data_IF_921756962653
#
_entry.id   IF_921756962653
#
_cell.length_a   1.000
_cell.length_b   1.000
_cell.length_c   1.000
_cell.angle_alpha   90.00
_cell.angle_beta   90.00
_cell.angle_gamma   90.00
#
_symmetry.space_group_name_H-M   'P 1'
#
loop_
_entity.id
_entity.type
_entity.pdbx_description
1 polymer ?
#
# COMPACT_ATOMS: atom_id res chain seq x y z
N UNK A 1 -34.48 -3.95 -11.57
CA UNK A 1 -32.99 -4.04 -10.96
C UNK A 1 -32.95 -4.06 -9.22
N UNK A 2 -32.17 -4.66 -8.93
CA UNK A 2 -31.80 -4.54 -7.38
C UNK A 2 -31.15 -3.03 -6.98
N UNK A 3 -31.74 -2.75 -5.98
CA UNK A 3 -30.79 -1.34 -5.68
C UNK A 3 -29.47 -1.35 -5.05
N UNK A 4 -28.37 -0.70 -5.30
CA UNK A 4 -26.72 -0.71 -4.86
C UNK A 4 -26.76 -0.57 -3.51
N UNK A 5 -26.10 -1.27 -2.81
CA UNK A 5 -25.56 -0.84 -1.32
C UNK A 5 -23.91 -0.34 -1.43
N UNK A 6 -23.24 0.47 -1.14
CA UNK A 6 -22.27 0.68 -1.38
C UNK A 6 -21.82 0.08 0.04
N UNK A 7 -20.35 -0.38 -0.34
CA UNK A 7 -19.79 -0.90 1.26
C UNK A 7 -18.37 -0.36 1.84
N UNK A 8 -18.24 0.62 2.94
CA UNK A 8 -16.94 1.84 3.48
C UNK A 8 -16.60 0.53 4.50
N UNK A 9 -15.00 -0.33 3.98
CA UNK A 9 -14.39 -1.11 4.90
C UNK A 9 -13.14 -0.87 4.63
N UNK A 10 -12.15 -1.49 5.36
CA UNK A 10 -10.60 -1.52 5.12
C UNK A 10 -10.87 -2.53 4.17
N UNK A 11 -9.47 -3.07 3.38
CA UNK A 11 -9.79 -3.50 2.31
C UNK A 11 -8.47 -5.11 3.44
N UNK A 12 -8.54 -6.69 3.06
CA UNK A 12 -7.31 -7.74 3.27
C UNK A 12 -7.33 -7.67 4.37
N UNK A 13 -6.07 -8.31 5.51
CA UNK A 13 -5.66 -8.26 6.89
C UNK A 13 -5.30 -7.12 7.47
N UNK A 14 -5.90 -6.06 8.27
CA UNK A 14 -5.46 -5.65 9.15
C UNK A 14 -5.21 -5.71 10.64
N UNK A 15 -4.83 -4.53 11.43
CA UNK A 15 -4.76 -4.84 13.02
C UNK A 15 -5.28 -3.83 13.48
N UNK A 16 -6.20 -4.46 14.30
CA UNK A 16 -6.61 -3.39 15.31
C UNK A 16 -5.66 -2.34 16.57
N UNK A 17 -6.45 -1.70 17.00
CA UNK A 17 -5.48 -0.66 18.17
C UNK A 17 -4.64 -2.16 18.82
N UNK A 18 -5.35 -3.19 19.04
CA UNK A 18 -4.55 -4.27 19.96
C UNK A 18 -3.59 -5.28 19.50
N UNK A 19 -3.09 -4.94 18.03
CA UNK A 19 -2.31 -5.46 17.08
C UNK A 19 -3.37 -6.89 16.66
N UNK A 20 -4.59 -7.37 16.89
CA UNK A 20 -4.68 -8.37 16.78
C UNK A 20 -5.58 -8.30 15.48
N UNK A 21 -5.04 -9.32 14.64
CA UNK A 21 -5.27 -9.20 12.63
C UNK A 21 -6.76 -9.61 12.77
N UNK A 22 -7.35 -8.50 11.86
CA UNK A 22 -9.21 -8.84 11.28
C UNK A 22 -8.91 -9.05 9.91
N UNK A 23 -9.24 -9.50 9.33
CA UNK A 23 -9.51 -9.99 7.94
C UNK A 23 -10.38 -9.72 7.81
N UNK A 24 -11.07 -8.88 6.78
CA UNK A 24 -12.11 -8.12 6.37
C UNK A 24 -12.40 -8.36 5.02
N UNK A 25 -11.95 -9.59 4.17
CA UNK A 25 -12.22 -10.29 2.55
C UNK A 25 -13.07 -11.11 3.48
N UNK A 26 -12.30 -11.65 4.20
CA UNK A 26 -13.61 -12.94 4.64
C UNK A 26 -14.85 -12.40 5.65
N UNK A 27 -14.85 -11.17 6.31
CA UNK A 27 -15.84 -10.19 6.90
C UNK A 27 -16.89 -10.04 5.59
N UNK A 28 -16.10 -9.92 4.85
CA UNK A 28 -16.97 -9.30 2.98
C UNK A 28 -17.89 -10.68 2.73
N UNK A 29 -16.96 -11.30 2.29
CA UNK A 29 -17.34 -12.59 1.51
C UNK A 29 -18.12 -13.54 2.67
N UNK A 30 -17.76 -13.53 3.82
CA UNK A 30 -18.76 -14.32 4.80
C UNK A 30 -19.97 -14.21 4.91
N UNK A 31 -20.25 -12.57 5.76
CA UNK A 31 -21.15 -11.95 6.37
C UNK A 31 -21.43 -10.73 5.78
N UNK A 32 -21.43 -9.89 5.11
CA UNK A 32 -21.63 -8.66 4.88
C UNK A 32 -22.42 -8.70 3.60
N UNK A 33 -21.61 -9.58 2.40
CA UNK A 33 -22.22 -9.51 1.35
C UNK A 33 -23.18 -10.42 1.13
N UNK A 34 -23.44 -11.68 1.47
CA UNK A 34 -24.61 -12.39 1.48
C UNK A 34 -25.78 -12.07 2.40
N UNK A 35 -26.00 -11.26 3.03
CA UNK A 35 -26.76 -10.33 3.87
C UNK A 35 -27.37 -9.24 3.11
N UNK A 36 -26.99 -8.03 2.66
CA UNK A 36 -26.67 -7.50 1.57
C UNK A 36 -27.65 -8.01 0.48
N UNK A 37 -27.25 -9.43 -0.44
CA UNK A 37 -28.13 -10.06 -1.49
C UNK A 37 -29.63 -10.48 -1.12
N UNK A 38 -29.44 -11.30 0.32
CA UNK A 38 -30.79 -11.48 1.31
C UNK A 38 -31.54 -10.29 1.17
N UNK A 39 -30.83 -9.64 1.61
CA UNK A 39 -31.94 -8.57 1.18
C UNK A 39 -32.48 -7.40 -0.13
N UNK A 40 -32.49 -8.36 -0.77
CA UNK A 40 -32.35 -7.78 -2.31
C UNK A 40 -31.51 -6.68 -2.81
N UNK A 41 -30.70 -6.41 -2.53
CA UNK A 41 -29.89 -5.40 -2.79
C UNK A 41 -28.52 -5.97 -3.36
N UNK A 42 -27.66 -5.21 -4.00
CA UNK A 42 -26.55 -5.03 -4.93
C UNK A 42 -25.37 -4.46 -4.28
N UNK A 43 -24.39 -5.50 -3.98
CA UNK A 43 -23.30 -5.11 -3.23
C UNK A 43 -21.79 -4.59 -3.72
N UNK A 44 -21.95 -2.89 -3.43
CA UNK A 44 -20.92 -2.72 -4.13
C UNK A 44 -19.37 -2.34 -3.46
N UNK A 45 -18.41 -2.97 -3.07
CA UNK A 45 -17.38 -3.18 -2.13
C UNK A 45 -15.92 -1.88 -3.48
N UNK A 46 -15.75 -0.99 -2.67
CA UNK A 46 -14.68 -0.45 -3.30
C UNK A 46 -13.36 -1.23 -2.70
N UNK A 47 -12.54 -1.75 -3.17
CA UNK A 47 -11.10 -2.18 -2.61
C UNK A 47 -10.63 -1.08 -2.13
N UNK A 48 -10.10 -0.54 -0.83
CA UNK A 48 -9.18 0.33 -0.53
C UNK A 48 -8.16 1.13 -1.98
N UNK A 49 -8.50 2.03 -2.30
CA UNK A 49 -8.05 2.48 -3.97
C UNK A 49 -6.33 2.74 -3.45
N UNK A 50 -5.16 2.08 -3.85
CA UNK A 50 -4.36 1.98 -3.59
C UNK A 50 -3.45 3.46 -4.24
N UNK A 51 -4.29 4.53 -4.22
CA UNK A 51 -4.37 5.68 -4.09
C UNK A 51 -4.45 6.44 -3.09
N UNK A 52 -2.95 6.31 -2.45
CA UNK A 52 -2.91 7.24 -0.90
C UNK A 52 -3.45 8.78 -1.07
N UNK A 53 -4.87 8.94 -0.18
CA UNK A 53 -4.95 9.93 0.05
C UNK A 53 -5.78 10.71 -1.07
N UNK A 54 -6.67 10.31 -2.58
CA UNK A 54 -7.41 10.58 -3.32
C UNK A 54 -8.59 9.86 -3.28
N UNK A 55 -9.95 10.74 -3.34
CA UNK A 55 -11.32 10.44 -3.15
C UNK A 55 -11.14 11.43 -5.01
N UNK A 56 -11.66 10.12 -5.90
CA UNK A 56 -11.70 10.68 -6.84
C UNK A 56 -13.49 11.23 -7.29
N UNK A 57 -14.31 11.29 -8.42
CA UNK A 57 -15.13 11.52 -8.75
C UNK A 57 -15.89 10.20 -8.01
N UNK A 58 -15.83 8.88 -9.14
CA UNK A 58 -16.38 7.82 -8.90
C UNK A 58 -16.92 6.99 -7.37
N UNK A 59 -15.87 7.26 -6.38
CA UNK A 59 -15.64 7.50 -5.25
C UNK A 59 -17.00 8.21 -4.37
N UNK A 60 -16.98 9.77 -4.69
CA UNK A 60 -18.45 10.58 -4.51
C UNK A 60 -19.40 9.79 -5.11
N UNK A 61 -19.31 9.83 -6.51
CA UNK A 61 -20.63 8.75 -6.86
C UNK A 61 -21.34 7.78 -6.30
N UNK A 62 -20.54 6.62 -5.71
CA UNK A 62 -20.82 5.57 -4.99
C UNK A 62 -21.51 6.33 -3.70
N UNK A 63 -20.76 6.81 -2.62
CA UNK A 63 -21.41 7.94 -1.60
C UNK A 63 -22.85 8.68 -2.18
N UNK A 64 -22.34 8.83 -2.94
CA UNK A 64 -24.23 9.82 -3.63
C UNK A 64 -24.84 8.99 -4.02
N UNK A 65 -24.94 8.38 -5.23
CA UNK A 65 -25.85 7.08 -6.08
C UNK A 65 -26.19 6.44 -5.35
N UNK A 66 -25.76 5.56 -4.76
CA UNK A 66 -25.64 4.46 -3.97
C UNK A 66 -27.39 4.36 -3.06
N UNK A 67 -28.22 3.69 -3.20
CA UNK A 67 -29.46 3.93 -1.77
C UNK A 67 -28.54 3.61 -0.67
N UNK A 68 -28.18 2.72 -0.74
CA UNK A 68 -28.09 1.79 0.80
C UNK A 68 -26.15 2.49 1.08
N UNK A 69 -26.29 1.99 1.86
CA UNK A 69 -24.36 2.13 2.62
C UNK A 69 -24.23 1.46 3.91
N UNK A 70 -23.13 0.20 4.20
CA UNK A 70 -22.59 -0.76 4.84
C UNK A 70 -21.31 0.03 5.71
N UNK A 71 -21.35 0.36 6.51
CA UNK A 71 -19.83 0.88 6.78
C UNK A 71 -19.16 0.04 8.21
N UNK A 72 -17.77 -0.28 7.44
CA UNK A 72 -16.91 -1.12 9.31
C UNK A 72 -16.34 -0.14 9.61
N UNK A 73 -16.27 0.25 10.80
CA UNK A 73 -15.93 1.01 11.96
C UNK A 73 -14.60 0.21 12.85
N UNK A 74 -14.71 -1.05 12.40
CA UNK A 74 -14.12 -1.77 13.84
C UNK A 74 -11.77 -1.57 13.80
N UNK A 75 -11.39 -0.46 12.87
CA UNK A 75 -10.01 -0.40 13.10
C UNK A 75 -9.87 1.22 13.20
N UNK A 76 -10.59 2.12 13.55
CA UNK A 76 -10.76 3.27 13.48
C UNK A 76 -9.90 4.22 11.77
N UNK A 77 -10.30 3.00 10.80
CA UNK A 77 -9.37 3.68 9.63
C UNK A 77 -10.08 4.82 9.22
N UNK A 78 -9.21 6.08 9.18
CA UNK A 78 -9.81 7.68 8.52
C UNK A 78 -10.71 7.46 7.62
N UNK A 79 -10.04 6.51 6.52
CA UNK A 79 -10.40 6.86 5.41
C UNK A 79 -12.34 6.41 5.16
N UNK A 80 -12.27 5.54 5.92
CA UNK A 80 -13.67 4.52 6.18
C UNK A 80 -14.67 5.94 6.83
N UNK A 81 -13.92 6.67 7.87
CA UNK A 81 -14.76 7.60 8.82
C UNK A 81 -14.85 8.84 8.02
N UNK A 82 -14.14 9.57 6.82
CA UNK A 82 -14.43 10.46 6.14
C UNK A 82 -15.37 10.43 5.14
N UNK A 83 -15.46 9.17 4.77
CA UNK A 83 -16.33 8.28 3.32
C UNK A 83 -17.86 8.45 4.10
N UNK A 84 -18.06 8.02 5.79
CA UNK A 84 -19.21 8.05 6.30
C UNK A 84 -19.42 9.37 7.09
N UNK A 85 -18.54 10.24 6.76
CA UNK A 85 -18.93 11.45 7.34
C UNK A 85 -19.63 12.39 6.07
N UNK A 86 -19.04 11.99 4.71
CA UNK A 86 -19.69 12.21 3.32
C UNK A 86 -21.08 12.02 3.23
N UNK A 87 -21.43 10.25 3.68
CA UNK A 87 -22.41 9.87 3.62
C UNK A 87 -23.40 10.36 4.23
N UNK A 88 -23.40 10.57 5.50
CA UNK A 88 -24.00 11.18 6.53
C UNK A 88 -24.29 12.88 6.03
N UNK A 89 -23.69 13.39 5.34
CA UNK A 89 -24.03 14.80 4.60
C UNK A 89 -24.80 15.04 4.01
N UNK A 90 -24.85 13.99 3.02
CA UNK A 90 -25.44 13.64 1.76
C UNK A 90 -26.90 13.30 1.61
N UNK A 91 -26.82 12.34 3.05
CA UNK A 91 -27.72 10.79 2.95
C UNK A 91 -28.73 10.79 4.26
N UNK A 92 -29.74 11.21 4.00
CA UNK A 92 -30.19 11.19 5.57
C UNK A 92 -31.01 9.58 6.25
N UNK A 93 -30.96 9.12 5.01
CA UNK A 93 -31.19 7.66 5.86
C UNK A 93 -30.27 6.44 5.03
N UNK A 94 -30.77 5.14 5.55
CA UNK A 94 -30.26 3.94 4.61
C UNK A 94 -28.39 3.57 4.89
N UNK A 95 -27.99 4.44 5.84
CA UNK A 95 -26.70 3.88 6.44
C UNK A 95 -26.35 3.35 7.81
N UNK A 96 -26.20 1.84 7.28
CA UNK A 96 -25.84 1.20 8.64
C UNK A 96 -24.42 0.87 8.39
N UNK A 97 -24.46 1.22 9.79
CA UNK A 97 -22.59 0.42 10.71
C UNK A 97 -22.40 -0.60 11.57
N UNK A 98 -21.11 -0.92 11.32
CA UNK A 98 -20.64 -2.50 11.93
C UNK A 98 -19.85 -1.82 12.88
N UNK A 99 -19.35 -2.75 13.57
CA UNK A 99 -18.65 -2.84 14.57
C UNK A 99 -17.82 -3.97 15.27
N UNK A 100 -16.61 -4.65 15.22
CA UNK A 100 -16.21 -5.63 16.34
C UNK A 100 -16.13 -5.11 17.55
N UNK A 101 -16.63 -6.32 18.15
CA UNK A 101 -16.71 -5.85 19.61
C UNK A 101 -16.18 -5.86 20.51
N UNK A 102 -14.45 -5.87 20.09
CA UNK A 102 -13.35 -5.50 20.99
C UNK A 102 -13.07 -4.23 20.34
N UNK A 103 -13.76 -3.41 19.49
CA UNK A 103 -13.06 -2.83 19.03
C UNK A 103 -14.11 -0.92 19.80
N UNK A 104 -13.23 -0.26 20.01
CA UNK A 104 -13.36 1.44 21.02
C UNK A 104 -13.88 2.06 19.94
N UNK A 105 -15.06 2.54 19.56
CA UNK A 105 -15.77 3.45 18.40
C UNK A 105 -15.58 4.96 19.41
N UNK A 106 -15.32 5.49 18.57
CA UNK A 106 -14.62 7.39 19.08
C UNK A 106 -16.16 7.57 19.51
N UNK A 107 -16.15 8.86 20.23
CA UNK A 107 -17.35 9.43 20.92
C UNK A 107 -18.51 9.85 19.73
N UNK A 108 -18.22 10.10 19.14
CA UNK A 108 -18.99 11.20 17.62
C UNK A 108 -19.70 9.82 16.78
N UNK A 109 -19.41 8.64 16.96
CA UNK A 109 -19.84 7.49 16.31
C UNK A 109 -20.56 6.68 16.98
N UNK A 110 -20.24 6.59 18.76
CA UNK A 110 -20.31 5.52 19.65
C UNK A 110 -21.93 5.55 19.61
N UNK A 111 -22.85 6.39 19.38
CA UNK A 111 -24.26 6.90 19.46
C UNK A 111 -25.23 6.25 18.47
N UNK A 112 -23.97 5.89 17.48
CA UNK A 112 -24.57 5.30 16.60
C UNK A 112 -25.42 4.12 16.56
N UNK A 113 -26.91 3.38 15.93
CA UNK A 113 -27.25 2.02 16.43
C UNK A 113 -26.20 0.96 15.10
N UNK A 114 -24.88 0.35 15.95
CA UNK A 114 -24.05 0.08 14.55
C UNK A 114 -24.01 -1.17 15.25
N UNK A 115 -24.19 -1.98 14.02
CA UNK A 115 -24.48 -3.89 14.73
C UNK A 115 -23.05 -4.17 14.88
N UNK A 116 -22.88 -4.53 16.27
CA UNK A 116 -21.39 -5.62 16.78
C UNK A 116 -21.48 -6.73 16.11
N UNK A 117 -20.34 -7.23 16.04
CA UNK A 117 -20.02 -8.30 15.57
C UNK A 117 -18.80 -9.11 15.83
N UNK A 118 -18.37 -10.23 16.27
CA UNK A 118 -17.01 -10.84 16.51
C UNK A 118 -16.26 -11.15 15.44
N UNK A 119 -14.90 -10.91 15.35
CA UNK A 119 -14.14 -11.25 14.21
C UNK A 119 -14.17 -13.06 13.22
N UNK A 120 -14.18 -13.56 14.52
CA UNK A 120 -14.35 -14.86 13.62
C UNK A 120 -15.59 -15.43 13.49
N UNK A 121 -16.61 -14.81 13.40
CA UNK A 121 -18.10 -14.53 13.14
C UNK A 121 -19.19 -15.88 13.58
N UNK A 122 -18.46 -16.01 14.97
CA UNK A 122 -18.96 -17.45 15.66
C UNK A 122 -20.75 -17.59 15.50
N UNK A 123 -21.14 -16.36 15.51
CA UNK A 123 -23.00 -16.41 15.15
C UNK A 123 -23.14 -15.99 13.85
N UNK A 124 -22.80 -16.40 12.91
CA UNK A 124 -22.66 -15.73 11.31
C UNK A 124 -23.89 -16.01 10.91
N UNK A 125 -25.04 -16.41 11.19
CA UNK A 125 -26.52 -16.78 10.31
C UNK A 125 -27.18 -15.29 11.67
N UNK A 126 -27.26 -15.22 12.50
CA UNK A 126 -27.88 -14.31 13.41
C UNK A 126 -27.25 -13.30 13.19
N UNK A 127 -25.78 -12.56 12.71
CA UNK A 127 -25.76 -11.62 11.97
C UNK A 127 -25.98 -11.37 10.89
N UNK A 128 -25.93 -12.25 9.46
CA UNK A 128 -26.64 -12.21 8.22
C UNK A 128 -28.12 -11.77 8.91
N UNK A 129 -29.27 -12.30 9.32
CA UNK A 129 -30.32 -11.84 9.77
C UNK A 129 -30.52 -10.94 10.38
N UNK A 130 -29.87 -10.48 11.42
CA UNK A 130 -29.76 -8.93 11.47
C UNK A 130 -29.82 -7.47 10.64
N UNK A 131 -28.69 -7.95 10.08
CA UNK A 131 -27.68 -7.00 8.91
C UNK A 131 -29.15 -6.88 7.69
N UNK A 132 -29.63 -8.00 7.16
CA UNK A 132 -30.48 -8.20 6.44
C UNK A 132 -31.64 -7.69 6.73
N UNK A 133 -31.97 -8.16 8.07
CA UNK A 133 -33.59 -7.44 8.46
C UNK A 133 -33.44 -5.87 8.84
N UNK A 134 -31.98 -5.07 9.46
CA UNK A 134 -32.05 -4.04 9.01
C UNK A 134 -32.11 -3.10 7.92
N UNK A 135 -31.29 -3.39 6.90
CA UNK A 135 -31.22 -3.10 5.55
C UNK A 135 -32.82 -3.41 4.97
N UNK A 136 -33.55 -4.47 5.32
CA UNK A 136 -35.27 -4.24 4.88
C UNK A 136 -36.24 -3.67 5.45
N UNK A 137 -35.68 -3.31 6.65
CA UNK A 137 -36.46 -1.86 7.31
C UNK A 137 -35.93 -0.40 6.75
N UNK A 138 -34.84 -0.25 6.53
CA UNK A 138 -34.36 1.09 6.08
C UNK A 138 -34.98 1.24 4.25
N UNK A 139 -35.20 0.35 4.26
CA UNK A 139 -36.27 0.32 2.48
C UNK A 139 -37.29 0.66 2.53
N UNK A 140 -38.16 -0.25 3.51
CA UNK A 140 -39.39 0.36 4.09
C UNK A 140 -40.05 1.66 4.60
N UNK A 141 -39.24 1.89 5.85
CA UNK A 141 -39.31 3.09 6.64
C UNK A 141 -38.16 4.21 6.51
N UNK A 142 -38.56 5.32 6.03
CA UNK A 142 -37.06 6.09 5.40
C UNK A 142 -37.36 6.72 7.02
N UNK A 143 -36.85 6.72 8.22
CA UNK A 143 -36.54 7.10 8.90
C UNK A 143 -34.78 7.80 9.05
N UNK A 144 -34.51 8.83 9.74
CA UNK A 144 -33.51 9.56 9.37
C UNK A 144 -32.29 8.89 10.14
N UNK A 145 -31.34 7.70 9.65
CA UNK A 145 -30.56 7.48 11.08
C UNK A 145 -29.07 8.31 10.68
N UNK A 146 -28.74 9.45 9.55
CA UNK A 146 -27.93 10.22 9.99
C UNK A 146 -27.56 11.06 11.08
N UNK A 147 -26.51 11.64 11.71
CA UNK A 147 -26.56 12.77 13.01
C UNK A 147 -26.82 13.84 12.34
N UNK A 148 -26.37 14.28 11.30
CA UNK A 148 -26.99 15.46 10.81
C UNK A 148 -28.04 16.12 10.29
N UNK A 149 -28.94 15.02 9.81
CA UNK A 149 -30.57 15.32 9.48
C UNK A 149 -31.30 15.01 10.76
N UNK A 150 -31.11 14.05 11.89
CA UNK A 150 -31.58 13.93 12.99
C UNK A 150 -31.20 15.08 13.87
N UNK A 151 -30.29 15.80 14.20
CA UNK A 151 -30.05 16.74 15.29
C UNK A 151 -30.02 18.20 14.56
N UNK A 152 -30.44 18.65 13.10
CA UNK A 152 -29.94 19.47 12.62
C UNK A 152 -31.75 20.06 12.09
N UNK A 153 -32.57 20.50 12.50
CA UNK A 153 -33.50 21.49 12.09
C UNK A 153 -33.32 21.75 10.72
N UNK A 154 -34.31 21.66 10.03
CA UNK A 154 -34.33 22.24 8.47
C UNK A 154 -33.53 22.42 7.45
N UNK A 155 -32.49 21.63 7.41
CA UNK A 155 -31.39 20.72 6.70
C UNK A 155 -32.58 19.37 5.91
N UNK A 156 -32.44 19.81 4.33
CA UNK A 156 -33.16 19.10 3.19
C UNK A 156 -32.06 18.20 2.61
N UNK A 157 -32.43 16.83 2.45
CA UNK A 157 -31.80 16.46 1.18
C UNK A 157 -31.49 17.09 0.05
N UNK A 158 -30.54 16.91 -0.37
CA UNK A 158 -30.06 17.64 -2.11
C UNK A 158 -30.76 16.26 -3.06
N UNK A 159 -31.85 16.99 -4.00
CA UNK A 159 -32.09 16.07 -5.12
C UNK A 159 -31.52 15.54 -6.02
N UNK A 160 -30.69 14.61 -5.67
CA UNK A 160 -29.62 14.10 -6.41
C UNK A 160 -30.99 13.22 -7.48
N UNK A 161 -31.71 12.33 -6.41
CA UNK A 161 -32.50 11.22 -7.18
C UNK A 161 -33.28 11.65 -8.72
N UNK A 162 -32.24 11.28 -9.84
CA UNK A 162 -33.37 10.29 -10.86
C UNK A 162 -32.01 10.17 -11.71
N UNK A 163 -31.53 10.90 -12.63
CA UNK A 163 -31.33 11.22 -13.96
C UNK A 163 -29.72 10.27 -14.44
N UNK A 164 -29.44 9.02 -13.49
CA UNK A 164 -28.46 8.36 -13.65
C UNK A 164 -27.58 7.10 -12.80
N UNK A 165 -29.18 6.43 -12.39
CA UNK A 165 -28.88 5.04 -11.72
C UNK A 165 -28.10 3.96 -12.25
N UNK A 166 -28.57 4.23 -13.78
CA UNK A 166 -28.51 2.89 -14.91
C UNK A 166 -27.07 3.06 -15.57
N UNK A 167 -26.77 4.36 -15.90
CA UNK A 167 -25.51 5.05 -16.42
C UNK A 167 -24.93 4.63 -15.69
N UNK A 168 -24.88 4.47 -13.88
CA UNK A 168 -23.80 4.58 -13.02
C UNK A 168 -23.40 2.76 -12.71
N UNK A 169 -24.39 2.44 -12.82
CA UNK A 169 -24.10 0.97 -12.74
C UNK A 169 -23.45 0.25 -14.33
N UNK A 170 -23.71 0.63 -15.25
CA UNK A 170 -23.39 0.29 -16.61
C UNK A 170 -21.43 0.79 -16.24
N UNK A 171 -21.26 2.02 -15.74
CA UNK A 171 -20.14 2.30 -15.37
C UNK A 171 -18.95 1.45 -14.44
N UNK A 172 -19.98 0.74 -13.60
CA UNK A 172 -19.16 0.22 -12.37
C UNK A 172 -18.99 -0.72 -12.82
N UNK A 173 -20.02 -1.51 -13.31
CA UNK A 173 -20.00 -3.04 -13.91
C UNK A 173 -18.87 -2.86 -15.40
N UNK A 174 -18.61 -2.14 -16.17
CA UNK A 174 -17.24 -2.39 -17.15
C UNK A 174 -16.29 -1.97 -16.46
N UNK A 175 -15.83 -0.81 -15.18
CA UNK A 175 -14.77 -0.37 -14.43
C UNK A 175 -14.42 -1.88 -13.93
N UNK A 176 -15.64 -2.88 -13.74
CA UNK A 176 -14.88 -4.22 -12.89
C UNK A 176 -14.46 -5.33 -14.06
N UNK A 177 -14.96 -4.96 -14.81
CA UNK A 177 -14.73 -5.90 -15.64
C UNK A 177 -13.28 -5.71 -16.60
N UNK A 178 -12.66 -3.99 -16.00
CA UNK A 178 -11.28 -3.98 -17.01
C UNK A 178 -9.93 -3.91 -16.04
N UNK A 179 -10.36 -4.14 -14.59
CA UNK A 179 -9.67 -4.47 -13.87
C UNK A 179 -9.72 -6.09 -13.75
N UNK A 180 -10.34 -7.21 -14.02
CA UNK A 180 -10.02 -8.51 -14.25
C UNK A 180 -9.18 -8.70 -15.38
N UNK A 181 -9.68 -7.88 -16.52
CA UNK A 181 -8.54 -7.34 -18.03
C UNK A 181 -7.30 -7.21 -17.29
N UNK A 182 -7.05 -6.36 -16.69
CA UNK A 182 -5.77 -6.28 -16.54
C UNK A 182 -5.08 -7.56 -15.78
N UNK A 183 -5.70 -7.86 -14.59
CA UNK A 183 -5.31 -9.07 -14.04
C UNK A 183 -4.85 -9.99 -14.74
N UNK A 184 -6.05 -10.48 -15.85
CA UNK A 184 -5.52 -11.19 -16.81
C UNK A 184 -3.82 -11.18 -17.59
N UNK A 185 -3.77 -9.82 -18.10
CA UNK A 185 -2.91 -9.41 -19.03
C UNK A 185 -1.60 -9.63 -17.99
N UNK A 186 -1.81 -9.55 -16.51
CA UNK A 186 -0.41 -9.46 -15.85
C UNK A 186 -0.03 -10.93 -15.71
N UNK A 187 -1.30 -11.79 -15.18
CA UNK A 187 -0.53 -13.39 -15.73
C UNK A 187 -0.11 -13.71 -16.86
N UNK A 188 -0.51 -13.37 -18.01
CA UNK A 188 0.22 -13.67 -19.32
C UNK A 188 1.24 -12.86 -19.10
N UNK A 189 1.56 -11.70 -18.58
CA UNK A 189 3.04 -11.02 -19.18
C UNK A 189 3.46 -10.55 -20.43
N UNK A 190 1.81 -10.26 -20.84
CA UNK A 190 2.21 -9.37 -22.37
C UNK A 190 1.94 -8.09 -22.53
N UNK A 191 2.94 -7.59 -22.61
CA UNK A 191 2.89 -6.07 -23.03
C UNK A 191 2.11 -5.13 -23.89
N UNK A 192 2.08 -6.43 -25.36
CA UNK A 192 1.40 -5.77 -26.33
C UNK A 192 -0.54 -5.57 -26.22
N UNK A 193 -0.82 -6.78 -25.20
CA UNK A 193 -2.19 -6.91 -25.26
C UNK A 193 -2.54 -5.28 -23.54
N UNK A 194 -1.09 -5.10 -22.41
CA UNK A 194 -1.07 -4.11 -22.11
C UNK A 194 -1.05 -2.66 -22.64
N UNK A 195 -0.59 -2.97 -23.95
CA UNK A 195 -0.21 -1.41 -24.58
C UNK A 195 -1.98 -1.34 -25.66
N UNK A 196 -2.78 -2.45 -25.64
CA UNK A 196 -3.70 -2.19 -26.57
C UNK A 196 -4.77 -2.35 -25.58
N UNK A 197 -5.08 -2.23 -24.64
CA UNK A 197 -5.56 -1.99 -23.10
C UNK A 197 -5.61 -0.39 -23.08
N UNK A 198 -4.54 0.34 -22.60
CA UNK A 198 -4.21 1.41 -22.43
C UNK A 198 -4.54 2.40 -23.85
N UNK A 199 -4.69 1.78 -25.01
CA UNK A 199 -5.25 2.42 -26.23
C UNK A 199 -7.08 2.06 -26.54
N UNK A 200 -7.40 1.54 -25.36
CA UNK A 200 -8.92 1.34 -25.23
C UNK A 200 -9.45 1.90 -24.51
N UNK A 201 -8.67 2.52 -23.38
CA UNK A 201 -9.74 3.43 -22.34
C UNK A 201 -9.38 4.66 -22.26
N UNK A 202 -10.47 5.32 -21.77
CA UNK A 202 -10.71 7.04 -21.83
C UNK A 202 -10.34 7.82 -20.43
N UNK A 203 -9.26 8.36 -20.78
CA UNK A 203 -8.31 8.56 -18.94
C UNK A 203 -9.70 9.85 -18.86
N UNK A 204 -9.98 10.69 -19.67
CA UNK A 204 -11.24 11.45 -18.96
C UNK A 204 -12.31 10.72 -17.79
N UNK A 205 -12.89 9.16 -18.39
CA UNK A 205 -14.26 9.08 -18.10
C UNK A 205 -13.48 7.52 -17.12
N UNK A 206 -12.95 6.88 -17.34
CA UNK A 206 -12.27 6.14 -16.27
C UNK A 206 -11.89 6.49 -15.08
N UNK A 207 -12.12 5.28 -13.87
CA UNK A 207 -11.80 5.19 -12.78
C UNK A 207 -10.49 5.32 -12.49
N UNK A 208 -10.07 5.93 -11.48
CA UNK A 208 -8.18 5.76 -11.36
C UNK A 208 -8.11 5.03 -11.00
N UNK A 209 -8.22 4.15 -10.29
CA UNK A 209 -7.85 2.49 -9.49
C UNK A 209 -7.80 1.65 -10.81
N UNK A 210 -8.64 1.94 -11.92
CA UNK A 210 -8.03 1.29 -12.89
C UNK A 210 -6.90 1.83 -13.81
N UNK A 211 -6.36 2.96 -13.74
CA UNK A 211 -5.40 3.70 -14.07
C UNK A 211 -4.48 3.46 -13.48
N UNK A 212 -4.30 3.37 -12.15
CA UNK A 212 -3.66 2.81 -11.31
C UNK A 212 -3.21 1.58 -11.10
N UNK A 213 -3.82 0.50 -11.41
CA UNK A 213 -3.98 -0.76 -11.61
C UNK A 213 -3.33 -0.80 -12.85
N UNK A 214 -3.23 -0.24 -14.29
CA UNK A 214 -2.39 -0.26 -15.36
C UNK A 214 -0.68 0.48 -14.97
N UNK A 215 -0.67 1.66 -14.31
CA UNK A 215 0.73 1.77 -13.68
C UNK A 215 0.97 1.23 -13.24
N UNK A 216 0.67 -0.25 -12.25
CA UNK A 216 1.43 -1.10 -11.71
C UNK A 216 1.68 -2.40 -11.94
N UNK A 217 0.52 -2.51 -13.16
CA UNK A 217 0.86 -3.73 -14.44
C UNK A 217 2.18 -3.10 -15.16
N UNK A 218 2.24 -2.26 -15.69
CA UNK A 218 3.67 -1.71 -16.45
C UNK A 218 4.75 -2.17 -15.28
N UNK A 219 4.50 -1.62 -13.78
CA UNK A 219 6.05 -1.86 -13.21
C UNK A 219 5.77 -3.16 -12.99
N UNK A 220 5.00 -4.23 -13.03
CA UNK A 220 5.10 -6.02 -12.99
C UNK A 220 6.14 -6.49 -14.23
N UNK A 221 5.66 -5.77 -15.61
CA UNK A 221 6.17 -6.37 -16.45
C UNK A 221 7.59 -5.49 -16.81
N UNK A 222 8.21 -4.56 -15.72
CA UNK A 222 9.28 -3.70 -15.77
C UNK A 222 8.86 -2.60 -17.07
N UNK A 223 7.56 -2.62 -17.48
CA UNK A 223 7.82 -1.22 -19.00
C UNK A 223 8.26 -0.31 -18.05
N UNK A 224 9.16 0.23 -18.02
CA UNK A 224 9.38 1.88 -17.19
C UNK A 224 9.31 2.53 -17.64
N UNK A 225 9.90 2.83 -19.51
CA UNK A 225 9.34 3.42 -20.33
C UNK A 225 7.60 4.03 -20.80
N UNK A 226 7.13 2.68 -20.27
CA UNK A 226 5.16 3.04 -20.39
C UNK A 226 4.46 3.81 -19.54
N UNK A 227 5.42 3.37 -17.70
CA UNK A 227 5.11 4.22 -16.60
C UNK A 227 5.18 5.35 -16.64
N UNK A 228 6.46 5.94 -17.63
CA UNK A 228 6.81 7.49 -17.78
C UNK A 228 5.89 7.99 -18.62
N UNK A 229 5.80 7.35 -19.32
CA UNK A 229 4.84 7.94 -20.75
C UNK A 229 2.89 8.20 -20.27
N UNK A 230 2.91 6.99 -19.01
CA UNK A 230 1.50 6.86 -18.79
C UNK A 230 0.92 8.07 -17.50
N UNK A 231 2.01 8.14 -16.89
CA UNK A 231 1.77 9.20 -16.02
C UNK A 231 1.75 11.04 -16.86
N UNK A 232 2.58 10.93 -17.84
CA UNK A 232 2.36 12.23 -18.33
C UNK A 232 0.86 12.03 -18.90
N UNK A 233 -0.45 11.47 -19.19
CA UNK A 233 -1.15 11.13 -19.86
C UNK A 233 -2.41 11.09 -18.72
N UNK A 234 -1.84 10.93 -17.54
CA UNK A 234 -3.10 10.94 -16.65
C UNK A 234 -3.51 12.05 -15.91
N UNK A 235 -5.11 12.20 -15.69
CA UNK A 235 -5.40 13.41 -15.04
C UNK A 235 -4.94 13.90 -13.90
N UNK A 236 -5.01 14.98 -13.57
CA UNK A 236 -3.81 16.03 -13.59
C UNK A 236 -3.92 15.47 -11.96
N UNK A 237 -4.58 15.18 -11.23
CA UNK A 237 -5.43 15.23 -9.69
C UNK A 237 -4.79 13.98 -9.25
N UNK A 238 -4.69 12.96 -10.05
CA UNK A 238 -4.03 11.35 -9.70
C UNK A 238 -2.74 11.70 -10.17
N UNK A 239 -1.97 11.99 -10.98
CA UNK A 239 -0.84 11.91 -11.55
C UNK A 239 0.20 12.98 -10.54
N UNK A 240 -0.53 13.79 -10.19
CA UNK A 240 0.06 14.53 -8.87
C UNK A 240 0.12 14.13 -7.56
N UNK A 241 -0.81 12.90 -7.49
CA UNK A 241 -0.88 12.10 -6.19
C UNK A 241 0.55 11.80 -5.89
N UNK A 242 1.21 11.52 -4.55
CA UNK A 242 2.25 11.11 -3.99
C UNK A 242 2.75 9.63 -4.26
N UNK A 243 1.67 8.69 -4.46
CA UNK A 243 2.38 7.55 -4.57
C UNK A 243 2.15 7.54 -6.48
N UNK A 244 1.71 7.98 -7.16
CA UNK A 244 2.02 8.14 -8.51
C UNK A 244 3.68 8.72 -8.86
N UNK A 245 3.67 9.87 -7.88
CA UNK A 245 5.08 10.44 -8.09
C UNK A 245 6.51 9.60 -7.64
N UNK A 246 5.91 9.01 -6.40
CA UNK A 246 7.12 7.89 -6.36
C UNK A 246 7.13 6.87 -7.14
N UNK A 247 6.23 6.42 -7.50
CA UNK A 247 6.09 5.64 -8.85
C UNK A 247 6.73 6.21 -10.07
N UNK A 248 6.63 7.53 -10.51
CA UNK A 248 7.23 8.26 -11.49
C UNK A 248 8.71 8.29 -11.28
N UNK A 249 8.96 8.62 -10.26
CA UNK A 249 10.66 8.93 -9.38
C UNK A 249 11.02 7.25 -9.81
N UNK A 250 10.70 6.24 -9.57
CA UNK A 250 11.11 4.75 -9.66
C UNK A 250 11.52 4.79 -10.88
N UNK A 251 10.15 4.65 -11.99
CA UNK A 251 10.36 4.15 -12.98
C UNK A 251 11.33 5.55 -13.88
N UNK A 252 11.69 6.80 -13.47
CA UNK A 252 12.59 7.43 -13.93
C UNK A 252 14.05 6.82 -13.80
N UNK A 253 14.53 7.01 -12.79
CA UNK A 253 15.79 6.05 -12.28
C UNK A 253 16.22 4.85 -13.02
N UNK A 254 15.24 3.82 -13.26
CA UNK A 254 15.22 2.28 -13.72
C UNK A 254 15.56 2.77 -15.57
N UNK A 255 14.75 3.72 -15.84
CA UNK A 255 15.14 4.03 -17.13
C UNK A 255 16.49 5.03 -17.62
N UNK A 256 17.23 5.08 -16.88
CA UNK A 256 18.38 6.01 -16.90
C UNK A 256 18.38 7.58 -16.52
N UNK A 257 16.98 8.10 -16.28
CA UNK A 257 16.87 9.42 -16.01
C UNK A 257 17.09 9.97 -14.56
N UNK A 258 18.26 9.66 -14.32
CA UNK A 258 17.96 9.74 -13.04
C UNK A 258 17.66 11.26 -12.27
N UNK A 259 18.66 12.74 -13.17
CA UNK A 259 18.29 13.61 -12.12
C UNK A 259 16.84 13.87 -12.56
N UNK A 260 15.87 13.72 -13.46
CA UNK A 260 14.62 14.16 -13.29
C UNK A 260 13.90 13.08 -12.35
N UNK A 261 14.30 11.79 -11.96
CA UNK A 261 13.82 10.95 -10.77
C UNK A 261 14.14 11.92 -9.66
N UNK A 262 15.44 12.54 -9.44
CA UNK A 262 16.25 13.31 -8.11
C UNK A 262 14.78 14.55 -8.17
N UNK A 263 14.43 14.82 -9.10
CA UNK A 263 13.85 16.57 -9.03
C UNK A 263 12.29 16.11 -8.53
N UNK A 264 11.79 14.99 -8.64
CA UNK A 264 10.80 14.83 -9.08
C UNK A 264 10.50 14.17 -7.38
N UNK A 265 11.04 13.42 -6.78
CA UNK A 265 11.12 12.53 -5.04
C UNK A 265 11.93 13.80 -3.80
N UNK A 266 12.23 14.79 -4.70
CA UNK A 266 12.90 16.28 -3.32
C UNK A 266 11.42 16.51 -3.93
N UNK A 267 11.12 17.22 -4.88
CA UNK A 267 9.42 17.81 -4.67
C UNK A 267 8.30 17.75 -3.34
N UNK A 268 8.49 16.38 -3.40
CA UNK A 268 7.57 15.74 -2.84
C UNK A 268 8.00 15.66 -1.15
N UNK A 269 9.21 15.74 -1.12
CA UNK A 269 10.16 15.72 -0.13
C UNK A 269 10.03 17.42 0.81
N UNK A 270 9.96 17.93 -0.24
CA UNK A 270 9.95 19.60 0.10
C UNK A 270 8.54 20.01 0.25
N UNK A 271 7.46 19.56 -0.27
CA UNK A 271 6.28 19.73 -0.29
C UNK A 271 5.59 18.99 0.86
N UNK A 272 5.83 17.21 1.13
CA UNK A 272 4.87 16.93 2.44
C UNK A 272 5.77 16.16 3.26
N UNK A 273 7.67 16.70 3.33
CA UNK A 273 8.24 16.56 4.34
C UNK A 273 8.72 14.93 3.92
N UNK A 274 10.04 14.46 4.89
CA UNK A 274 10.26 12.83 4.94
C UNK A 274 9.92 12.27 5.07
N UNK A 275 9.83 11.13 4.65
CA UNK A 275 9.09 9.74 3.88
C UNK A 275 9.78 8.30 4.10
N UNK A 276 9.42 7.31 4.66
CA UNK A 276 10.48 6.43 4.64
C UNK A 276 10.05 5.61 2.97
N UNK A 277 9.16 5.78 2.14
CA UNK A 277 9.23 5.32 0.91
C UNK A 277 9.49 6.41 -0.05
N UNK A 278 9.49 8.05 0.14
CA UNK A 278 9.89 8.50 -0.71
C UNK A 278 11.42 8.78 -0.88
N UNK A 279 12.11 8.88 0.34
CA UNK A 279 13.86 8.70 0.98
C UNK A 279 14.36 7.63 0.41
N UNK A 280 13.18 6.28 0.39
CA UNK A 280 14.17 5.16 0.08
C UNK A 280 14.30 5.13 -1.09
N UNK A 281 13.35 5.33 -2.08
CA UNK A 281 13.25 5.64 -2.99
C UNK A 281 14.66 6.28 -3.65
N UNK A 282 14.74 7.90 -3.34
CA UNK A 282 15.54 8.50 -3.39
C UNK A 282 17.11 8.07 -3.49
N UNK A 283 17.03 7.31 -1.94
CA UNK A 283 18.37 7.01 -1.85
C UNK A 283 18.73 5.72 -2.82
N UNK A 284 17.95 5.56 -3.57
CA UNK A 284 18.24 3.88 -4.56
C UNK A 284 18.85 5.22 -5.24
N UNK A 285 17.88 6.27 -5.84
CA UNK A 285 18.56 6.51 -7.05
C UNK A 285 20.06 6.99 -6.84
N UNK A 286 20.50 8.14 -5.43
CA UNK A 286 21.86 8.35 -5.33
C UNK A 286 22.80 7.08 -5.14
N UNK A 287 22.55 6.11 -5.00
CA UNK A 287 22.83 4.46 -4.62
C UNK A 287 23.76 4.35 -6.23
N UNK A 288 22.77 4.34 -7.16
CA UNK A 288 22.67 4.27 -8.17
C UNK A 288 23.61 4.80 -9.11
N UNK A 289 23.66 6.78 -9.13
CA UNK A 289 24.41 7.62 -9.43
C UNK A 289 26.03 7.37 -9.18
N UNK A 290 26.34 6.83 -7.30
CA UNK A 290 27.24 6.49 -7.02
C UNK A 290 28.28 5.18 -7.75
N UNK A 291 27.09 4.46 -8.19
CA UNK A 291 28.06 3.47 -8.88
C UNK A 291 27.99 3.25 -10.25
N UNK A 292 27.30 4.06 -11.04
CA UNK A 292 27.77 4.94 -12.11
C UNK A 292 28.95 5.91 -11.82
N UNK A 293 29.41 6.48 -11.06
CA UNK A 293 30.57 7.25 -11.53
C UNK A 293 31.64 6.47 -10.62
N UNK A 294 31.56 5.75 -9.95
CA UNK A 294 32.38 4.40 -9.60
C UNK A 294 33.11 3.78 -11.21
N UNK A 295 32.58 3.78 -12.10
CA UNK A 295 32.00 2.81 -13.21
C UNK A 295 32.94 3.63 -13.79
N UNK A 296 32.50 5.12 -14.02
CA UNK A 296 33.57 6.09 -15.23
C UNK A 296 35.13 6.21 -13.98
N UNK A 297 35.10 6.21 -12.81
CA UNK A 297 36.11 6.40 -12.42
C UNK A 297 36.44 7.67 -11.98
N UNK A 298 35.31 8.12 -11.40
CA UNK A 298 34.77 9.72 -10.98
C UNK A 298 34.74 9.67 -9.53
N UNK A 299 35.92 9.70 -8.64
CA UNK A 299 36.24 9.28 -7.62
C UNK A 299 35.12 10.37 -6.69
N UNK A 300 35.21 11.72 -6.90
CA UNK A 300 34.95 13.16 -6.34
C UNK A 300 33.51 12.72 -6.17
N UNK A 301 32.86 12.53 -8.07
CA UNK A 301 31.18 12.71 -8.16
C UNK A 301 30.67 11.54 -6.88
N UNK A 302 31.61 10.03 -6.58
CA UNK A 302 31.12 8.61 -6.29
C UNK A 302 31.24 9.00 -4.60
N UNK A 303 32.42 9.73 -4.05
CA UNK A 303 32.31 10.30 -2.77
C UNK A 303 31.24 11.10 -2.36
N UNK A 304 30.52 12.01 -3.01
CA UNK A 304 29.74 12.89 -2.99
C UNK A 304 28.32 12.33 -2.90
N UNK A 305 28.27 11.03 -4.10
CA UNK A 305 26.80 10.52 -3.99
C UNK A 305 26.58 9.56 -3.01
N UNK A 306 27.72 8.96 -2.23
CA UNK A 306 27.58 8.13 -1.48
C UNK A 306 27.17 8.90 0.28
N UNK A 307 27.30 9.97 0.37
CA UNK A 307 27.26 10.41 1.29
C UNK A 307 25.76 11.14 1.09
N UNK A 308 25.14 11.25 0.18
CA UNK A 308 23.70 11.43 -0.23
C UNK A 308 22.81 10.56 -0.14
N UNK A 309 23.73 9.53 -0.18
CA UNK A 309 22.89 7.94 -0.47
C UNK A 309 22.31 7.60 0.94
N UNK A 310 24.01 7.65 2.48
CA UNK A 310 23.72 7.76 3.55
C UNK A 310 22.79 8.59 3.69
N UNK A 311 23.21 9.94 4.10
CA UNK A 311 22.15 10.87 4.62
C UNK A 311 20.36 10.60 4.21
N UNK A 312 20.02 10.69 2.78
CA UNK A 312 18.92 10.25 2.05
C UNK A 312 18.44 9.28 2.78
N UNK A 313 18.85 7.88 3.24
CA UNK A 313 18.40 6.68 3.36
C UNK A 313 18.05 6.75 4.80
N UNK A 314 18.96 7.09 5.57
CA UNK A 314 19.10 7.70 7.23
C UNK A 314 18.00 8.27 7.36
N UNK A 315 17.94 9.85 6.64
CA UNK A 315 16.43 10.58 6.85
C UNK A 315 14.85 9.98 6.63
N UNK A 316 14.75 8.69 5.57
CA UNK A 316 13.62 8.08 5.52
C UNK A 316 13.66 7.49 7.04
N UNK A 317 14.89 6.71 7.30
CA UNK A 317 14.55 5.45 8.68
C UNK A 317 13.93 6.59 9.54
N UNK A 318 14.58 7.81 10.12
CA UNK A 318 13.93 8.49 11.14
C UNK A 318 12.54 9.10 10.83
N UNK A 319 12.01 9.21 9.72
CA UNK A 319 10.77 9.45 9.26
C UNK A 319 9.90 8.70 9.93
N UNK A 320 10.31 7.02 9.49
CA UNK A 320 9.36 5.90 10.13
C UNK A 320 10.05 5.13 10.73
N UNK A 321 10.59 4.76 11.61
CA UNK A 321 11.34 3.66 12.55
C UNK A 321 11.26 2.17 12.58
N UNK A 322 9.45 2.17 12.08
CA UNK A 322 9.02 0.51 12.40
C UNK A 322 9.31 -0.16 10.64
N UNK A 323 9.53 0.95 9.61
CA UNK A 323 10.41 0.33 8.43
C UNK A 323 11.66 0.33 8.59
N UNK A 324 12.11 -0.70 8.32
CA UNK A 324 13.51 -1.48 8.25
C UNK A 324 14.37 -1.11 7.21
N UNK A 325 13.83 -1.04 5.92
CA UNK A 325 14.55 -1.11 4.39
C UNK A 325 15.23 0.12 4.55
N UNK A 326 14.70 1.37 4.59
CA UNK A 326 15.86 2.62 4.61
C UNK A 326 17.54 2.55 5.58
N UNK A 327 16.98 1.86 6.48
CA UNK A 327 17.56 1.19 7.69
C UNK A 327 18.77 0.73 7.69
N UNK A 328 18.57 -0.31 7.08
CA UNK A 328 19.58 -1.47 6.59
C UNK A 328 20.38 -1.23 5.58
N UNK A 329 20.02 -0.30 4.23
CA UNK A 329 20.76 0.40 3.21
C UNK A 329 21.65 1.65 3.93
N UNK A 330 21.07 2.32 4.72
CA UNK A 330 21.85 3.61 5.85
C UNK A 330 23.31 2.92 5.94
N UNK A 331 22.94 2.23 7.00
CA UNK A 331 24.35 1.31 8.13
C UNK A 331 25.20 0.32 6.39
N UNK A 332 24.11 -0.39 5.81
CA UNK A 332 25.68 -0.80 4.46
C UNK A 332 25.92 0.62 3.98
N UNK A 333 25.50 1.38 3.46
CA UNK A 333 26.60 2.55 2.80
C UNK A 333 27.89 3.47 4.05
N UNK A 334 27.14 3.25 5.18
CA UNK A 334 27.47 3.78 6.36
C UNK A 334 29.22 2.87 6.58
N UNK A 335 28.98 1.29 6.38
CA UNK A 335 30.27 0.46 6.52
C UNK A 335 31.21 0.72 5.45
N UNK A 336 30.77 0.83 3.78
CA UNK A 336 31.54 1.51 2.98
C UNK A 336 32.23 2.89 3.05
N UNK A 337 31.64 3.65 3.60
CA UNK A 337 32.05 4.94 4.15
C UNK A 337 33.01 5.35 5.56
N UNK A 338 33.37 4.07 6.07
CA UNK A 338 34.15 4.47 7.51
C UNK A 338 33.55 4.97 8.49
N UNK A 339 31.46 5.13 8.27
CA UNK A 339 30.77 6.21 8.95
C UNK A 339 30.48 5.60 10.37
N UNK A 340 30.74 6.26 11.42
CA UNK A 340 30.91 5.90 12.63
C UNK A 340 29.56 5.83 13.41
N UNK A 341 28.43 6.61 12.88
CA UNK A 341 27.52 6.89 13.00
C UNK A 341 26.57 5.05 13.31
N UNK A 342 27.00 4.14 11.53
CA UNK A 342 26.65 3.37 11.73
C UNK A 342 26.13 2.34 13.30
N UNK A 343 27.15 2.68 14.45
CA UNK A 343 27.08 1.69 15.52
C UNK A 343 26.47 2.15 16.35
N UNK A 344 25.70 3.34 16.13
CA UNK A 344 23.99 4.22 16.66
C UNK A 344 23.08 3.94 16.25
N UNK A 345 23.14 3.38 14.93
CA UNK A 345 21.68 3.07 13.90
C UNK A 345 21.48 1.60 13.74
N UNK A 346 22.64 0.67 13.69
CA UNK A 346 22.70 -0.47 13.79
C UNK A 346 21.52 -1.00 14.61
N UNK A 347 22.38 -0.89 16.23
CA UNK A 347 20.98 -1.43 17.02
C UNK A 347 19.28 -1.20 16.69
N UNK A 348 18.87 0.30 16.55
CA UNK A 348 17.68 0.75 16.09
C UNK A 348 16.90 -0.07 15.06
N UNK A 349 17.79 -0.17 13.86
CA UNK A 349 17.07 -1.20 12.90
C UNK A 349 17.08 -2.70 13.40
N UNK A 350 17.99 -3.03 13.92
CA UNK A 350 17.78 -4.17 14.50
C UNK A 350 16.83 -4.76 15.01
N UNK A 351 16.51 -3.36 16.12
CA UNK A 351 15.31 -3.29 16.89
C UNK A 351 13.78 -3.57 16.31
N UNK A 352 13.78 -2.02 15.10
CA UNK A 352 12.82 -2.58 13.98
C UNK A 352 12.70 -3.21 13.40
N UNK A 353 13.27 -3.94 13.02
CA UNK A 353 12.90 -5.41 12.60
C UNK A 353 12.64 -6.40 13.16
N UNK A 354 12.87 -6.38 14.03
CA UNK A 354 12.66 -7.54 15.56
C UNK A 354 11.04 -6.97 15.65
N UNK A 355 10.74 -5.68 16.32
CA UNK A 355 9.36 -5.44 16.30
C UNK A 355 8.50 -6.15 15.55
N UNK A 356 8.77 -5.61 13.88
CA UNK A 356 7.92 -6.07 12.76
C UNK A 356 7.72 -7.60 12.76
N UNK A 357 8.86 -8.60 13.47
CA UNK A 357 8.96 -9.83 13.12
C UNK A 357 8.17 -10.54 14.29
N UNK A 358 7.42 -10.10 15.00
CA UNK A 358 6.83 -10.64 16.27
C UNK A 358 5.23 -10.41 15.58
N UNK A 359 4.95 -9.71 14.74
CA UNK A 359 3.25 -9.89 14.30
C UNK A 359 3.27 -10.36 12.46
N UNK A 360 4.36 -10.58 11.98
CA UNK A 360 4.41 -10.86 10.67
C UNK A 360 6.18 -11.03 10.13
N UNK A 361 6.22 -12.14 9.84
CA UNK A 361 7.83 -12.29 9.68
C UNK A 361 7.45 -12.69 7.90
N UNK A 362 8.58 -12.43 7.35
CA UNK A 362 8.66 -12.34 5.60
C UNK A 362 10.04 -12.49 5.55
N UNK A 363 10.65 -12.88 4.32
CA UNK A 363 11.78 -12.94 3.89
C UNK A 363 12.53 -11.81 4.10
N UNK A 364 12.33 -10.49 3.62
CA UNK A 364 12.91 -9.06 3.94
C UNK A 364 13.48 -9.26 4.92
N UNK A 365 12.83 -9.94 6.37
CA UNK A 365 12.79 -9.47 7.74
C UNK A 365 14.46 -10.34 8.06
N UNK A 366 14.40 -11.57 7.87
CA UNK A 366 15.17 -12.77 8.09
C UNK A 366 16.67 -12.22 7.01
N UNK A 367 16.10 -11.85 5.89
CA UNK A 367 17.74 -11.31 5.46
C UNK A 367 18.18 -10.08 5.60
N UNK A 368 17.73 -9.05 6.21
CA UNK A 368 17.88 -7.84 6.79
C UNK A 368 18.73 -7.99 8.19
N UNK A 369 18.28 -9.08 9.10
CA UNK A 369 18.90 -9.53 10.44
C UNK A 369 20.14 -10.71 9.95
N UNK A 370 20.18 -10.94 8.61
CA UNK A 370 21.20 -11.45 8.23
C UNK A 370 22.56 -10.72 8.16
N UNK A 371 22.18 -9.46 6.59
CA UNK A 371 23.03 -8.41 6.58
C UNK A 371 23.34 -7.80 7.80
N UNK A 372 22.83 -7.26 8.95
CA UNK A 372 23.05 -7.05 9.90
C UNK A 372 24.29 -7.46 10.92
N UNK A 373 23.98 -8.95 11.23
CA UNK A 373 24.63 -9.96 11.76
C UNK A 373 26.38 -9.83 10.85
N UNK A 374 26.09 -9.71 9.60
CA UNK A 374 27.21 -9.68 8.69
C UNK A 374 27.77 -8.33 9.16
N UNK A 375 27.27 -7.24 9.10
CA UNK A 375 28.45 -5.93 9.66
C UNK A 375 28.04 -6.03 11.25
N UNK A 376 27.95 -6.49 11.88
CA UNK A 376 28.29 -6.81 13.15
C UNK A 376 29.63 -7.90 13.36
N UNK A 377 29.96 -8.40 11.69
CA UNK A 377 30.68 -8.73 12.30
C UNK A 377 30.80 -9.96 13.03
N UNK A 378 29.16 -10.83 13.21
CA UNK A 378 29.10 -11.54 14.12
C UNK A 378 28.76 -12.95 13.18
N UNK A 379 29.77 -13.87 12.45
CA UNK A 379 29.75 -15.12 12.06
C UNK A 379 29.10 -16.26 12.61
N UNK A 380 28.50 -16.03 13.94
CA UNK A 380 27.58 -16.96 14.92
C UNK A 380 25.98 -16.87 14.76
N UNK A 381 26.04 -15.51 14.63
CA UNK A 381 24.40 -14.84 14.09
C UNK A 381 23.88 -15.24 12.90
N UNK A 382 24.86 -14.44 12.26
CA UNK A 382 24.98 -14.64 10.81
C UNK A 382 24.73 -16.38 10.13
N UNK A 383 25.24 -17.32 10.33
CA UNK A 383 24.95 -18.59 10.29
C UNK A 383 23.80 -19.30 10.86
N UNK A 384 23.36 -18.87 11.88
CA UNK A 384 22.09 -19.19 12.81
C UNK A 384 20.76 -18.59 11.85
N UNK A 385 21.00 -17.41 11.23
CA UNK A 385 20.03 -16.56 10.48
C UNK A 385 20.37 -17.43 8.87
N UNK A 386 21.05 -17.26 8.73
CA UNK A 386 21.22 -18.04 7.27
C UNK A 386 20.02 -19.15 6.81
N UNK A 387 19.37 -20.11 7.83
CA UNK A 387 18.90 -21.71 7.77
C UNK A 387 17.28 -20.84 7.56
N UNK A 388 16.61 -19.77 8.13
CA UNK A 388 15.84 -18.85 7.97
C UNK A 388 15.59 -18.04 6.71
N UNK A 389 16.65 -17.81 5.92
CA UNK A 389 16.84 -16.90 5.13
C UNK A 389 16.19 -17.58 3.97
N UNK A 390 17.17 -19.01 3.56
CA UNK A 390 16.80 -19.91 2.80
C UNK A 390 15.67 -20.68 2.83
N UNK A 391 14.97 -20.65 3.83
CA UNK A 391 13.60 -21.44 4.23
C UNK A 391 12.34 -20.28 4.33
N UNK A 392 12.98 -19.39 3.87
CA UNK A 392 11.68 -18.32 3.75
C UNK A 392 11.66 -18.06 2.62
N UNK A 393 12.70 -18.13 1.52
CA UNK A 393 12.75 -17.73 -0.04
C UNK A 393 11.36 -18.21 -0.73
N UNK A 394 10.71 -17.06 -1.41
CA UNK A 394 9.25 -16.88 -1.84
C UNK A 394 9.47 -16.97 -3.31
N UNK A 395 10.37 -15.71 -3.82
CA UNK A 395 10.46 -15.33 -4.97
C UNK A 395 11.66 -15.55 -5.76
N UNK A 396 11.98 -15.84 -7.17
CA UNK A 396 13.71 -15.84 -7.35
C UNK A 396 14.51 -14.61 -7.19
N UNK A 397 13.69 -13.60 -6.74
CA UNK A 397 14.59 -12.02 -7.12
C UNK A 397 15.03 -11.95 -5.95
N UNK A 398 14.55 -12.38 -4.53
CA UNK A 398 14.79 -12.38 -3.16
C UNK A 398 15.97 -12.70 -2.59
N UNK A 399 16.63 -13.90 -3.40
CA UNK A 399 17.74 -14.32 -2.83
C UNK A 399 19.18 -13.56 -3.67
N UNK A 400 18.52 -12.97 -5.05
CA UNK A 400 19.87 -12.25 -5.95
C UNK A 400 20.05 -10.91 -5.14
N UNK A 401 19.06 -10.66 -4.61
CA UNK A 401 18.50 -9.00 -4.00
C UNK A 401 19.82 -9.16 -2.57
N UNK A 402 19.45 -10.02 -2.00
CA UNK A 402 20.26 -10.58 -1.03
C UNK A 402 21.71 -10.58 -0.93
N UNK A 403 22.09 -11.53 -2.04
CA UNK A 403 23.69 -11.87 -2.58
C UNK A 403 24.14 -10.34 -3.21
N UNK A 404 23.70 -9.62 -3.71
CA UNK A 404 24.06 -8.41 -4.22
C UNK A 404 24.37 -7.25 -2.84
N UNK A 405 23.81 -7.14 -1.88
CA UNK A 405 23.64 -6.27 -0.88
C UNK A 405 24.73 -6.78 -0.04
N UNK A 406 25.30 -8.28 0.44
CA UNK A 406 26.00 -9.03 0.54
C UNK A 406 27.89 -8.96 -0.34
N UNK A 407 27.37 -8.95 -1.38
CA UNK A 407 28.67 -8.65 -2.29
C UNK A 407 29.77 -7.02 -2.14
N UNK A 408 28.30 -6.17 -2.19
CA UNK A 408 28.67 -4.74 -1.78
C UNK A 408 29.71 -4.86 -0.77
N UNK A 409 29.21 -5.20 0.54
CA UNK A 409 30.00 -5.26 2.26
C UNK A 409 31.33 -6.53 1.64
N UNK A 410 31.10 -7.24 1.10
CA UNK A 410 32.78 -8.02 0.59
C UNK A 410 33.17 -7.04 -0.14
N UNK A 411 32.84 -6.33 -1.16
CA UNK A 411 33.99 -5.40 -2.12
C UNK A 411 34.40 -4.21 -0.97
N UNK A 412 33.37 -4.10 -0.59
CA UNK A 412 34.70 -2.48 0.39
C UNK A 412 35.73 -3.53 2.00
N UNK A 413 34.89 -4.51 2.49
CA UNK A 413 36.06 -5.22 3.20
C UNK A 413 37.02 -5.76 2.62
N UNK A 414 36.98 -6.17 1.40
CA UNK A 414 38.10 -6.95 0.35
C UNK A 414 39.23 -5.72 0.33
N UNK A 415 39.09 -4.70 0.14
CA UNK A 415 39.50 -3.47 -0.41
C UNK A 415 40.13 -3.10 1.13
N UNK A 416 39.99 -3.30 2.70
CA UNK A 416 40.25 -2.70 3.25
C UNK A 416 41.42 -4.30 4.49
N UNK A 417 41.42 -4.79 3.49
CA UNK A 417 42.26 -5.89 4.07
C UNK A 417 41.76 -7.30 5.34
N UNK A 418 40.04 -7.23 4.78
CA UNK A 418 39.60 -7.47 6.02
C UNK A 418 38.96 -9.09 6.01
N UNK A 419 39.23 -10.12 6.34
CA UNK A 419 38.71 -11.73 6.07
C UNK A 419 36.84 -11.68 5.59
N UNK A 420 36.89 -11.86 4.57
CA UNK A 420 35.12 -12.16 3.57
C UNK A 420 35.20 -13.67 3.59
N UNK A 421 36.06 -14.28 3.80
CA UNK A 421 35.68 -16.15 3.26
C UNK A 421 34.45 -16.28 4.37
N UNK A 422 34.15 -15.99 5.35
CA UNK A 422 33.09 -16.86 5.58
C UNK A 422 31.52 -15.68 5.59
N UNK A 423 32.02 -15.19 4.55
CA UNK A 423 30.38 -14.25 3.90
C UNK A 423 30.43 -14.87 2.63
N UNK A 424 31.35 -15.14 1.23
CA UNK A 424 31.50 -15.81 0.68
C UNK A 424 30.79 -17.07 0.52
N UNK A 425 31.24 -17.89 2.07
CA UNK A 425 30.35 -19.03 1.98
C UNK A 425 29.05 -18.84 1.96
N UNK A 426 28.53 -18.08 3.25
CA UNK A 426 27.08 -17.78 3.15
C UNK A 426 26.30 -17.09 1.91
N UNK A 427 27.09 -16.49 0.86
CA UNK A 427 26.55 -15.95 -0.18
C UNK A 427 26.21 -17.42 -1.20
N UNK A 428 27.42 -18.03 -1.19
CA UNK A 428 27.31 -19.41 -1.89
C UNK A 428 25.81 -20.38 -1.40
N UNK A 429 25.77 -20.16 -0.36
CA UNK A 429 25.16 -21.16 0.06
C UNK A 429 23.67 -20.50 -0.01
N UNK A 430 23.41 -18.99 -0.29
CA UNK A 430 21.81 -18.60 -0.79
C UNK A 430 21.78 -18.90 -2.14
N UNK A 431 23.20 -18.73 -3.01
CA UNK A 431 23.43 -19.00 -4.53
C UNK A 431 22.49 -20.59 -5.18
N UNK A 432 23.13 -21.44 -3.90
CA UNK A 432 22.73 -22.84 -4.31
C UNK A 432 20.90 -22.67 -4.68
N UNK A 433 20.19 -21.90 -4.23
CA UNK A 433 18.52 -22.26 -4.08
C UNK A 433 17.68 -21.16 -5.07
N UNK A 434 18.72 -20.42 -6.04
CA UNK A 434 18.10 -20.20 -7.31
C UNK A 434 18.71 -20.19 -8.62
#
# INVERSE_FOLDING_TARGET
>A
MKPLCFILMPFGKKKDQNGNEIDFNKIYIDFIKPAILDAGLEPIRADEEIIGGIIHKPMYERLMLCEYAVADLSILNANVFYELGIRHAIRPHSTITLFEDKSNLPFDVSFLRSIPYNRNLSNLEELKSKLTNTLLKAKENKEDDSPLFQLIDGIKPSDIAHIKTDVFREQIEYNQSLKKELESIRNSKNLDDLTSFENKIDFETIEFGVIVDLLLSYRALEAFENMVLLVDNMPKPLSQSIMVQEQLGFALNRVGRKDDAIKVLESIINEHGKSSETNGILGRVYKDKYTDALKEGNNIMAEGYLKKTIDTYLDGFEADFRDAYPGINAVTFMEIADDERKNEILPVVEFAVKQKMKTNKDYWDWATLLELAVLETNKEKANQLLFNVIDNIRESFEPKTTVNNLNIIIESRKVKGLDTSWILDIVENIQKEY
#
